data_IF_246174743798
#
_entry.id   IF_246174743798
#
_cell.length_a   1.000
_cell.length_b   1.000
_cell.length_c   1.000
_cell.angle_alpha   90.00
_cell.angle_beta   90.00
_cell.angle_gamma   90.00
#
_symmetry.space_group_name_H-M   'P 1'
#
loop_
_entity.id
_entity.type
_entity.pdbx_description
1 polymer ?
#
# COMPACT_ATOMS: atom_id res chain seq x y z
N UNK A 1 32.41 3.92 44.82
CA UNK A 1 33.18 4.11 43.54
C UNK A 1 32.64 3.35 42.15
N UNK A 2 32.46 1.45 42.94
CA UNK A 2 32.33 0.15 42.17
C UNK A 2 30.74 0.37 41.43
N UNK A 3 29.75 0.75 42.55
CA UNK A 3 28.53 0.28 42.08
C UNK A 3 28.21 1.79 40.69
N UNK A 4 28.65 2.74 41.17
CA UNK A 4 28.25 3.95 39.63
C UNK A 4 28.80 3.88 38.43
N UNK A 5 30.07 3.11 38.29
CA UNK A 5 31.03 2.13 37.56
C UNK A 5 29.48 1.24 36.92
N UNK A 6 29.47 0.49 37.47
CA UNK A 6 28.05 -0.64 36.86
C UNK A 6 26.99 -0.28 36.64
N UNK A 7 26.63 0.88 37.29
CA UNK A 7 24.98 1.55 36.71
C UNK A 7 25.04 2.25 35.35
N UNK A 8 26.58 2.77 34.88
CA UNK A 8 26.79 3.38 33.52
C UNK A 8 27.05 2.42 32.45
N UNK A 9 27.41 1.25 32.64
CA UNK A 9 27.68 0.42 32.25
C UNK A 9 26.68 -0.38 31.90
N UNK A 10 25.59 -0.55 32.28
CA UNK A 10 24.33 -1.01 32.20
C UNK A 10 23.22 -0.36 31.30
N UNK A 11 23.03 0.98 31.78
CA UNK A 11 22.52 2.01 30.87
C UNK A 11 23.45 2.06 29.33
N UNK A 12 24.21 1.94 29.25
CA UNK A 12 25.14 2.07 27.95
C UNK A 12 24.46 0.66 27.04
N UNK A 13 25.06 -0.72 27.74
CA UNK A 13 24.53 -1.69 27.13
C UNK A 13 23.37 -1.37 26.94
N UNK A 14 22.27 -1.56 27.61
CA UNK A 14 21.12 -1.57 27.06
C UNK A 14 20.39 -0.47 25.85
N UNK A 15 20.91 0.78 26.35
CA UNK A 15 21.04 1.87 25.07
C UNK A 15 21.16 0.60 23.45
N UNK A 16 22.71 0.72 23.62
CA UNK A 16 23.29 -0.23 22.56
C UNK A 16 22.19 -1.61 22.08
N UNK A 17 21.94 -2.02 22.78
CA UNK A 17 20.46 -3.15 22.41
C UNK A 17 19.57 -2.56 21.99
N UNK A 18 18.96 -1.38 22.01
CA UNK A 18 17.52 -0.64 21.68
C UNK A 18 18.34 -0.38 20.72
N UNK A 19 19.37 0.11 20.24
CA UNK A 19 19.93 0.67 19.12
C UNK A 19 19.44 -0.61 18.06
N UNK A 20 20.53 -1.59 18.36
CA UNK A 20 20.42 -2.70 16.90
C UNK A 20 19.14 -3.33 16.59
N UNK A 21 18.12 -3.06 17.93
CA UNK A 21 16.51 -3.65 17.95
C UNK A 21 15.98 -2.91 16.84
N UNK A 22 15.83 -1.60 16.94
CA UNK A 22 15.74 -0.76 16.14
C UNK A 22 16.38 -0.27 14.90
N UNK A 23 17.35 -1.17 14.45
CA UNK A 23 18.50 -0.88 13.63
C UNK A 23 18.27 -2.53 12.95
N UNK A 24 17.16 -3.19 12.85
CA UNK A 24 16.98 -4.55 12.21
C UNK A 24 16.98 -3.98 10.51
N UNK A 25 17.80 -4.37 9.70
CA UNK A 25 18.55 -4.30 8.75
C UNK A 25 16.61 -4.06 7.64
N UNK A 26 16.64 -3.49 7.09
CA UNK A 26 15.57 -3.08 6.42
C UNK A 26 14.83 -4.72 5.66
N UNK A 27 14.07 -5.56 5.87
CA UNK A 27 13.90 -6.50 4.64
C UNK A 27 14.08 -5.75 3.23
N UNK A 28 14.81 -6.38 2.48
CA UNK A 28 15.31 -5.92 0.57
C UNK A 28 13.95 -4.86 0.71
N UNK A 29 15.08 -3.98 0.04
CA UNK A 29 14.07 -2.41 -0.62
C UNK A 29 13.23 -2.86 -1.39
N UNK A 30 11.91 -2.80 -0.90
CA UNK A 30 10.42 -3.41 -1.56
C UNK A 30 10.75 -2.76 -2.87
N UNK A 31 9.87 -3.95 -3.40
CA UNK A 31 10.65 -3.92 -5.04
C UNK A 31 9.54 -3.08 -5.66
N UNK A 32 8.56 -2.09 -4.97
CA UNK A 32 7.99 -1.21 -5.78
C UNK A 32 9.36 -0.39 -5.87
N UNK A 33 10.13 0.35 -5.81
CA UNK A 33 11.76 0.80 -6.04
C UNK A 33 12.35 0.73 -6.89
N UNK A 34 12.02 -0.33 -7.87
CA UNK A 34 12.16 -0.07 -9.27
C UNK A 34 11.76 1.10 -9.99
N UNK A 35 11.60 2.24 -8.98
CA UNK A 35 11.40 4.16 -9.26
C UNK A 35 12.45 4.49 -9.43
N UNK A 36 13.06 4.40 -11.05
CA UNK A 36 14.21 5.25 -11.55
C UNK A 36 13.32 6.53 -11.11
N UNK A 37 13.43 6.99 -10.34
CA UNK A 37 13.39 8.25 -9.71
C UNK A 37 13.83 9.74 -10.36
N UNK A 38 14.27 9.21 -11.17
CA UNK A 38 15.05 10.30 -12.13
C UNK A 38 13.95 10.47 -13.22
N UNK A 39 12.93 9.91 -13.59
CA UNK A 39 11.81 10.10 -14.87
C UNK A 39 10.82 10.26 -14.35
N UNK A 40 10.26 10.59 -12.95
CA UNK A 40 8.57 11.49 -13.15
C UNK A 40 9.04 11.69 -11.26
N UNK A 41 7.85 13.07 -10.99
CA UNK A 41 7.18 13.36 -9.88
C UNK A 41 6.42 12.42 -9.15
N UNK A 42 6.60 12.39 -8.05
CA UNK A 42 5.67 10.97 -7.36
C UNK A 42 4.26 11.57 -7.14
N UNK A 43 3.24 10.43 -7.85
CA UNK A 43 2.86 9.44 -7.22
C UNK A 43 3.53 8.77 -8.72
N UNK A 44 4.83 8.00 -8.97
CA UNK A 44 4.52 7.55 -10.30
C UNK A 44 5.34 5.87 -10.02
N UNK A 45 5.07 5.05 -10.81
CA UNK A 45 6.17 3.94 -11.19
C UNK A 45 6.09 3.62 -12.96
N UNK A 46 7.62 3.59 -12.65
CA UNK A 46 8.09 3.16 -14.05
C UNK A 46 7.75 3.76 -14.88
N UNK A 47 7.32 5.31 -14.83
CA UNK A 47 7.37 6.46 -15.22
C UNK A 47 5.79 6.73 -15.47
N UNK A 48 5.04 5.75 -15.25
CA UNK A 48 3.67 5.68 -15.31
C UNK A 48 3.44 6.71 -14.42
N UNK A 49 2.39 7.80 -14.58
CA UNK A 49 2.13 9.26 -13.62
C UNK A 49 0.44 8.56 -13.76
N UNK A 50 -0.57 8.23 -12.85
CA UNK A 50 -2.00 8.53 -12.76
C UNK A 50 -2.18 9.91 -13.26
N UNK A 51 -3.67 9.69 -13.90
CA UNK A 51 -4.10 11.00 -14.30
C UNK A 51 -3.20 11.87 -15.66
N UNK A 52 -2.15 11.27 -16.25
CA UNK A 52 -0.99 12.04 -16.92
C UNK A 52 -1.10 11.11 -18.37
N UNK A 53 -0.09 9.43 -17.90
CA UNK A 53 0.16 8.34 -18.53
C UNK A 53 -1.07 8.24 -18.86
N UNK A 54 -1.05 7.78 -20.44
CA UNK A 54 -1.77 6.95 -21.26
C UNK A 54 -1.87 5.84 -21.15
N UNK A 55 -2.63 5.07 -21.55
CA UNK A 55 -2.46 3.62 -21.15
C UNK A 55 -1.68 2.55 -22.83
N UNK A 56 -1.77 3.22 -24.03
CA UNK A 56 -1.09 3.00 -25.01
C UNK A 56 0.45 3.43 -24.03
N UNK A 57 0.89 4.28 -24.08
CA UNK A 57 2.09 4.80 -23.53
C UNK A 57 2.69 3.80 -22.36
N UNK A 58 1.99 3.69 -20.97
CA UNK A 58 2.03 2.05 -20.20
C UNK A 58 2.34 0.99 -20.66
N UNK A 59 1.83 0.70 -21.94
CA UNK A 59 2.08 -0.46 -22.69
C UNK A 59 3.00 -0.66 -23.28
N UNK A 60 3.60 0.73 -23.94
CA UNK A 60 4.79 0.84 -24.73
C UNK A 60 5.97 0.59 -23.88
N UNK A 61 5.80 1.26 -22.50
CA UNK A 61 7.03 1.56 -21.28
C UNK A 61 7.48 -0.43 -21.17
N UNK A 62 5.87 -0.90 -20.90
CA UNK A 62 6.73 -2.51 -20.23
C UNK A 62 6.72 -3.11 -21.35
N UNK A 63 6.46 -2.76 -22.51
CA UNK A 63 7.17 -3.51 -23.82
C UNK A 63 8.57 -3.47 -23.86
N UNK A 64 8.93 -2.21 -23.20
CA UNK A 64 10.70 -2.25 -23.37
C UNK A 64 11.07 -2.91 -22.25
N UNK A 65 10.52 -3.08 -21.38
CA UNK A 65 11.32 -4.43 -20.17
C UNK A 65 10.81 -5.47 -20.14
N UNK A 66 10.38 -6.03 -20.76
CA UNK A 66 10.35 -7.69 -20.68
C UNK A 66 10.91 -8.82 -20.14
N UNK A 67 12.20 -8.48 -19.58
CA UNK A 67 12.97 -9.23 -18.46
C UNK A 67 12.23 -8.46 -17.11
N UNK A 68 11.69 -7.56 -16.65
CA UNK A 68 11.04 -7.13 -15.32
C UNK A 68 9.44 -7.46 -15.22
N UNK A 69 8.73 -7.89 -16.30
CA UNK A 69 7.71 -7.90 -16.67
C UNK A 69 6.99 -9.06 -17.25
N UNK A 70 6.20 -9.85 -16.59
CA UNK A 70 5.59 -11.16 -17.09
C UNK A 70 4.83 -10.85 -18.48
N UNK A 71 4.27 -11.15 -19.88
CA UNK A 71 3.11 -11.01 -20.89
C UNK A 71 1.60 -10.46 -20.08
N UNK A 72 1.30 -9.56 -20.35
CA UNK A 72 0.27 -9.05 -20.16
C UNK A 72 -1.15 -10.38 -19.51
N UNK A 73 -1.85 -10.26 -18.27
CA UNK A 73 -2.77 -11.23 -18.31
C UNK A 73 -4.09 -10.38 -17.93
N UNK A 74 -4.82 -11.13 -18.86
CA UNK A 74 -6.49 -9.95 -18.48
C UNK A 74 -7.69 -10.78 -17.72
N UNK A 75 -7.68 -10.32 -16.42
CA UNK A 75 -8.69 -10.73 -15.27
C UNK A 75 -10.01 -9.78 -15.52
N UNK A 76 -10.67 -10.66 -15.38
CA UNK A 76 -12.14 -10.55 -15.23
C UNK A 76 -12.53 -10.00 -13.61
N UNK A 77 -12.04 -9.41 -13.52
CA UNK A 77 -12.25 -9.21 -11.58
C UNK A 77 -13.53 -8.40 -11.62
N UNK A 78 -14.42 -7.76 -12.17
CA UNK A 78 -15.72 -6.70 -12.20
C UNK A 78 -16.64 -7.57 -13.51
N UNK A 79 -18.10 -7.63 -13.21
CA UNK A 79 -19.02 -7.65 -14.41
C UNK A 79 -18.75 -6.41 -15.29
N UNK A 80 -18.50 -5.34 -14.87
CA UNK A 80 -18.46 -3.97 -15.51
C UNK A 80 -16.92 -3.41 -16.17
N UNK A 81 -16.42 -4.41 -16.06
CA UNK A 81 -14.89 -4.31 -16.62
C UNK A 81 -13.97 -4.89 -16.69
N UNK A 82 -12.70 -5.17 -17.41
CA UNK A 82 -11.47 -6.05 -17.33
C UNK A 82 -10.14 -4.87 -16.93
N UNK A 83 -9.74 -5.93 -15.79
CA UNK A 83 -8.66 -5.73 -15.42
C UNK A 83 -7.67 -5.53 -15.93
N UNK A 84 -6.52 -5.15 -16.78
CA UNK A 84 -5.32 -5.79 -17.07
C UNK A 84 -4.23 -6.08 -16.08
N UNK A 85 -3.55 -7.04 -16.12
CA UNK A 85 -2.91 -6.92 -15.01
C UNK A 85 -1.45 -7.56 -15.53
N UNK A 86 -0.14 -7.49 -14.77
CA UNK A 86 1.26 -8.38 -15.01
C UNK A 86 1.96 -8.42 -13.80
N UNK A 87 2.73 -9.38 -14.07
CA UNK A 87 3.23 -10.33 -12.62
C UNK A 87 4.59 -9.32 -13.27
N UNK A 88 5.17 -8.72 -11.81
CA UNK A 88 6.49 -7.73 -11.97
C UNK A 88 7.66 -8.94 -11.66
N UNK A 89 8.63 -9.51 -12.14
CA UNK A 89 9.53 -10.31 -11.89
C UNK A 89 10.68 -9.63 -11.09
N UNK A 90 11.74 -10.61 -10.53
CA UNK A 90 11.38 -11.84 -10.15
C UNK A 90 10.27 -11.97 -8.70
N UNK A 91 9.57 -11.12 -8.28
CA UNK A 91 8.71 -10.97 -6.88
C UNK A 91 7.38 -11.29 -6.63
N UNK A 92 7.05 -11.65 -8.32
CA UNK A 92 5.96 -12.22 -8.29
C UNK A 92 4.57 -11.08 -7.90
N UNK A 93 5.25 -9.72 -7.94
CA UNK A 93 4.15 -8.90 -7.49
C UNK A 93 3.14 -8.96 -8.75
N UNK A 94 1.34 -8.64 -8.54
CA UNK A 94 0.86 -8.09 -9.64
C UNK A 94 0.45 -6.82 -9.76
N UNK A 95 0.85 -6.20 -10.51
CA UNK A 95 0.22 -5.00 -11.10
C UNK A 95 -0.90 -4.86 -11.43
N UNK A 96 -1.99 -3.86 -11.62
CA UNK A 96 -2.93 -4.23 -12.23
C UNK A 96 -3.83 -2.75 -12.50
N UNK A 97 -4.11 -2.65 -13.77
CA UNK A 97 -5.12 -1.34 -13.77
C UNK A 97 -6.51 -1.64 -13.95
N UNK A 98 -7.47 -0.58 -13.35
CA UNK A 98 -9.11 -0.56 -13.62
C UNK A 98 -9.24 0.18 -14.60
N UNK A 99 -9.28 -0.33 -15.92
CA UNK A 99 -9.64 0.83 -16.77
C UNK A 99 -10.25 0.16 -18.22
N UNK A 100 -10.94 0.60 -19.35
CA UNK A 100 -10.98 0.62 -20.61
C UNK A 100 -9.71 0.04 -21.65
N UNK A 101 -10.31 -0.65 -23.01
CA UNK A 101 -9.47 -0.92 -23.65
C UNK A 101 -8.93 -0.05 -24.40
N UNK A 102 -9.28 1.25 -24.37
CA UNK A 102 -8.59 2.49 -24.99
C UNK A 102 -7.44 3.26 -24.70
N UNK A 103 -6.15 2.78 -25.67
CA UNK A 103 -5.01 2.96 -25.77
C UNK A 103 -5.00 4.66 -25.39
N UNK A 104 -5.98 5.65 -25.78
CA UNK A 104 -6.04 6.82 -25.35
C UNK A 104 -5.96 7.19 -24.03
N UNK A 105 -7.06 6.19 -22.98
CA UNK A 105 -7.78 6.50 -21.78
C UNK A 105 -6.17 6.98 -21.15
N UNK A 106 -6.50 7.62 -20.38
CA UNK A 106 -5.64 8.04 -19.06
C UNK A 106 -5.87 7.02 -18.24
N UNK A 107 -4.80 6.80 -17.57
CA UNK A 107 -4.94 5.67 -16.38
C UNK A 107 -5.28 6.26 -15.23
N UNK A 108 -5.98 5.85 -14.74
CA UNK A 108 -6.94 6.90 -13.55
C UNK A 108 -5.84 6.19 -12.10
N UNK A 109 -5.76 4.78 -12.14
CA UNK A 109 -5.15 4.31 -10.76
C UNK A 109 -4.01 2.85 -11.57
N UNK A 110 -3.28 2.56 -10.53
CA UNK A 110 -2.40 1.52 -10.80
C UNK A 110 -2.40 0.80 -9.10
N UNK A 111 -3.08 -0.16 -9.53
CA UNK A 111 -3.29 -1.35 -8.24
C UNK A 111 -1.68 -2.38 -7.68
N UNK A 112 -1.11 -2.65 -6.84
CA UNK A 112 -0.17 -3.15 -6.44
C UNK A 112 -0.64 -4.53 -5.40
N UNK A 113 -0.63 -5.93 -6.11
CA UNK A 113 -0.89 -6.85 -5.47
C UNK A 113 0.52 -7.67 -5.08
N UNK A 114 0.71 -7.14 -3.91
CA UNK A 114 2.41 -8.01 -3.53
C UNK A 114 1.63 -9.46 -3.13
N UNK A 115 2.62 -10.56 -2.89
CA UNK A 115 2.23 -11.63 -2.35
C UNK A 115 2.16 -11.82 -1.31
N UNK A 116 1.04 -12.49 -0.50
CA UNK A 116 0.95 -12.75 0.89
C UNK A 116 1.74 -12.31 1.64
N UNK A 117 2.03 -11.86 2.40
CA UNK A 117 3.17 -11.67 3.61
C UNK A 117 4.23 -11.15 3.28
N UNK A 118 5.00 -10.43 2.28
CA UNK A 118 6.12 -10.20 1.71
C UNK A 118 6.11 -8.68 1.77
N UNK A 119 5.39 -8.03 2.37
CA UNK A 119 5.20 -6.81 2.84
C UNK A 119 4.38 -6.30 3.39
N UNK A 120 4.61 -5.59 4.90
CA UNK A 120 4.14 -5.28 6.26
C UNK A 120 3.42 -3.67 5.84
N UNK A 121 2.82 -3.09 6.57
CA UNK A 121 2.37 -2.19 6.91
C UNK A 121 3.37 -1.12 8.14
N UNK A 122 4.29 -1.85 8.44
CA UNK A 122 5.74 -0.96 8.94
C UNK A 122 6.64 -0.92 8.32
N UNK A 123 6.86 -1.21 6.79
CA UNK A 123 7.28 -1.42 5.69
C UNK A 123 6.53 -0.21 4.63
N UNK A 124 5.76 -0.02 4.62
CA UNK A 124 5.24 1.16 3.98
C UNK A 124 5.08 2.43 4.83
N UNK A 125 5.00 2.24 6.17
CA UNK A 125 5.34 3.84 7.19
C UNK A 125 6.50 4.02 6.78
N UNK A 126 7.72 3.26 7.04
CA UNK A 126 9.17 3.31 6.60
C UNK A 126 9.42 4.25 5.37
N UNK A 127 8.74 3.63 3.96
CA UNK A 127 9.07 4.04 2.97
C UNK A 127 8.25 5.41 2.10
N UNK A 128 7.05 5.27 3.23
CA UNK A 128 6.32 6.38 2.60
C UNK A 128 6.27 7.12 3.72
N UNK A 129 6.38 7.39 5.09
CA UNK A 129 6.67 8.15 5.86
C UNK A 129 5.36 7.93 6.66
N UNK A 130 4.77 9.36 7.54
CA UNK A 130 3.98 9.00 8.50
C UNK A 130 2.30 8.93 7.68
N UNK A 131 1.52 7.76 8.20
CA UNK A 131 -0.24 8.22 7.31
C UNK A 131 -0.52 9.49 7.54
N UNK A 132 -1.01 9.66 6.25
CA UNK A 132 -1.77 10.86 6.38
C UNK A 132 -3.34 10.79 7.10
N UNK A 133 -3.71 9.29 6.48
CA UNK A 133 -5.45 9.18 6.87
C UNK A 133 -5.86 7.34 7.27
N UNK A 134 -6.55 7.45 7.60
CA UNK A 134 -6.44 5.84 8.44
C UNK A 134 -8.06 5.61 8.56
N UNK A 135 -8.61 4.84 8.04
CA UNK A 135 -9.49 3.61 8.28
C UNK A 135 -9.54 2.92 8.22
N UNK A 136 -10.69 1.77 9.06
CA UNK A 136 -10.85 0.33 9.49
C UNK A 136 -12.03 0.03 8.02
N UNK A 137 -11.87 -1.12 7.66
CA UNK A 137 -12.52 -1.66 6.86
C UNK A 137 -12.65 -3.34 7.30
N UNK A 138 -14.37 -3.59 7.23
CA UNK A 138 -14.76 -4.56 7.20
C UNK A 138 -15.31 -5.59 6.21
N UNK A 139 -14.12 -6.43 5.59
CA UNK A 139 -14.70 -7.06 4.47
C UNK A 139 -15.94 -7.95 5.08
N UNK A 140 -16.88 -8.06 4.53
CA UNK A 140 -18.02 -8.53 4.48
C UNK A 140 -17.57 -10.03 3.27
N UNK A 141 -17.33 -11.30 3.83
CA UNK A 141 -17.49 -12.74 3.02
C UNK A 141 -17.74 -11.69 1.20
N UNK A 142 -17.16 -12.24 0.20
CA UNK A 142 -18.39 -11.92 -0.63
C UNK A 142 -18.71 -13.90 -0.44
N UNK A 143 -19.51 -14.37 -1.29
CA UNK A 143 -20.13 -15.42 -1.26
C UNK A 143 -19.02 -16.60 -1.23
N UNK A 144 -17.98 -16.38 -1.90
CA UNK A 144 -16.55 -16.93 -2.40
C UNK A 144 -15.54 -16.82 -1.20
N UNK A 145 -15.75 -15.85 -0.04
CA UNK A 145 -14.12 -15.71 0.99
C UNK A 145 -15.33 -15.96 2.22
N UNK A 146 -15.25 -17.11 2.18
CA UNK A 146 -15.42 -17.84 4.21
C UNK A 146 -15.50 -17.13 5.28
N UNK A 147 -14.35 -16.05 5.34
CA UNK A 147 -14.51 -15.54 6.49
C UNK A 147 -14.01 -13.79 6.17
N UNK A 148 -14.58 -13.01 6.86
CA UNK A 148 -14.94 -11.53 7.11
C UNK A 148 -13.13 -11.15 7.72
N UNK A 149 -12.62 -10.67 6.77
CA UNK A 149 -11.58 -10.39 7.33
C UNK A 149 -11.64 -8.54 7.54
N UNK A 150 -10.90 -8.22 8.81
CA UNK A 150 -10.77 -6.99 9.22
C UNK A 150 -9.58 -6.39 8.15
N UNK A 151 -9.76 -5.27 7.82
CA UNK A 151 -8.61 -4.60 6.97
C UNK A 151 -8.47 -2.89 7.53
N UNK A 152 -7.56 -2.60 6.92
CA UNK A 152 -7.41 -0.99 7.39
C UNK A 152 -6.82 -0.49 5.86
N UNK A 153 -7.73 0.82 5.14
CA UNK A 153 -6.95 1.38 4.38
C UNK A 153 -6.26 2.70 5.16
N UNK A 154 -5.12 2.99 4.76
CA UNK A 154 -4.11 3.65 5.12
C UNK A 154 -3.93 4.54 3.61
N UNK A 155 -3.75 5.87 4.05
CA UNK A 155 -3.13 6.83 3.10
C UNK A 155 -1.95 7.74 3.08
N UNK A 156 -1.22 7.49 2.28
CA UNK A 156 0.01 8.38 2.29
C UNK A 156 0.57 9.18 1.35
N UNK A 157 0.80 10.22 1.44
CA UNK A 157 1.48 11.91 0.40
C UNK A 157 -0.38 11.93 -0.08
N UNK A 158 -1.58 11.94 0.06
CA UNK A 158 -2.37 12.34 -0.59
C UNK A 158 -2.82 11.39 -1.77
N UNK A 159 -2.06 10.31 -1.94
CA UNK A 159 -2.20 9.87 -3.47
C UNK A 159 -2.06 7.93 -3.41
N UNK A 160 -1.45 7.76 -2.27
CA UNK A 160 -1.38 6.62 -2.20
C UNK A 160 -1.94 5.79 -0.97
N UNK A 161 -3.00 4.79 -1.12
CA UNK A 161 -3.98 4.25 -0.40
C UNK A 161 -3.42 2.66 -0.60
N UNK A 162 -2.92 2.34 0.66
CA UNK A 162 -2.72 1.16 1.45
C UNK A 162 -4.18 0.17 1.65
N UNK A 163 -4.11 -1.19 1.50
CA UNK A 163 -4.85 -2.19 2.28
C UNK A 163 -3.94 -2.79 3.20
N UNK A 164 -4.14 -2.82 3.93
CA UNK A 164 -3.52 -3.54 4.90
C UNK A 164 -4.40 -4.68 5.96
N UNK A 165 -4.06 -5.91 6.06
CA UNK A 165 -5.09 -6.84 6.75
C UNK A 165 -4.11 -7.84 8.12
N UNK A 166 -4.59 -7.92 9.28
CA UNK A 166 -4.07 -8.48 10.34
C UNK A 166 -4.55 -10.04 9.75
N UNK A 167 -3.93 -10.97 9.44
CA UNK A 167 -3.87 -12.36 9.02
C UNK A 167 -3.99 -13.39 10.36
N UNK A 168 -3.84 -12.81 11.24
CA UNK A 168 -3.78 -13.82 12.83
C UNK A 168 -5.01 -13.01 13.84
N UNK A 169 -5.59 -12.27 13.13
CA UNK A 169 -6.86 -12.20 14.41
C UNK A 169 -7.88 -11.35 13.69
N UNK A 170 -9.76 -10.96 14.49
CA UNK A 170 -9.91 -10.13 14.48
C UNK A 170 -10.16 -8.90 14.61
N UNK A 171 -8.80 -8.54 15.30
CA UNK A 171 -8.49 -7.08 15.30
C UNK A 171 -8.39 -6.19 14.69
N UNK A 172 -8.99 -4.81 15.48
CA UNK A 172 -9.25 -3.72 14.62
C UNK A 172 -8.33 -3.05 14.96
N UNK A 173 -6.84 -3.21 15.86
CA UNK A 173 -6.00 -2.41 15.62
C UNK A 173 -5.04 -2.22 14.57
N UNK A 174 -4.50 -1.14 14.48
CA UNK A 174 -3.70 -0.73 13.13
C UNK A 174 -2.56 -1.36 14.01
N UNK A 175 -1.58 -2.31 13.34
CA UNK A 175 -0.31 -2.70 13.67
C UNK A 175 0.63 -2.47 12.66
N UNK A 176 2.31 -1.93 13.11
CA UNK A 176 3.03 -2.21 11.58
C UNK A 176 3.11 -3.78 11.31
N UNK A 177 2.72 -4.47 11.89
CA UNK A 177 3.01 -6.18 11.36
C UNK A 177 1.45 -6.47 10.55
N UNK A 178 0.97 -5.50 9.98
CA UNK A 178 -0.36 -6.09 9.49
C UNK A 178 0.33 -6.02 7.91
N UNK A 179 -0.05 -7.56 7.41
CA UNK A 179 0.05 -7.46 5.94
C UNK A 179 -0.79 -6.80 5.04
N UNK A 180 -0.03 -6.48 4.23
CA UNK A 180 -0.24 -5.55 3.11
C UNK A 180 -0.91 -6.59 1.74
N UNK A 181 -2.30 -6.37 1.62
CA UNK A 181 -3.10 -6.88 0.20
C UNK A 181 -3.03 -5.94 -0.51
N UNK A 182 -3.24 -4.96 -0.82
CA UNK A 182 -3.33 -4.09 -2.28
C UNK A 182 -2.57 -2.69 -1.71
N UNK A 183 -1.75 -1.97 -2.68
CA UNK A 183 -1.36 -0.83 -2.75
C UNK A 183 -1.74 0.03 -3.77
N UNK A 184 -2.48 1.44 -3.76
CA UNK A 184 -3.49 1.74 -4.80
C UNK A 184 -2.32 3.29 -5.15
N UNK A 185 -2.22 3.75 -6.31
CA UNK A 185 -1.54 4.63 -6.59
C UNK A 185 -3.09 5.41 -7.36
N UNK A 186 -3.07 6.64 -7.43
CA UNK A 186 -4.11 7.35 -8.33
C UNK A 186 -5.09 7.95 -7.64
N UNK A 187 -5.71 7.20 -6.55
CA UNK A 187 -6.72 7.30 -6.20
C UNK A 187 -7.55 9.13 -5.92
N UNK A 188 -6.78 9.90 -6.17
CA UNK A 188 -7.16 11.26 -5.99
C UNK A 188 -6.29 12.55 -6.18
N UNK A 189 -7.17 13.64 -6.16
CA UNK A 189 -6.04 14.69 -5.89
C UNK A 189 -5.46 14.75 -4.91
N UNK A 190 -4.02 15.67 -4.15
CA UNK A 190 -3.55 15.81 -3.28
C UNK A 190 -4.75 15.90 -2.19
N UNK A 191 -5.36 16.36 -2.23
CA UNK A 191 -6.55 17.59 -1.47
C UNK A 191 -7.67 16.82 -1.69
N UNK A 192 -8.16 15.61 -2.66
CA UNK A 192 -9.18 14.98 -2.46
C UNK A 192 -9.37 14.03 -0.90
N UNK A 193 -9.93 14.62 -0.16
CA UNK A 193 -10.07 13.59 0.97
C UNK A 193 -11.06 12.73 0.50
N UNK A 194 -11.04 11.17 0.92
CA UNK A 194 -11.60 9.78 0.27
C UNK A 194 -13.41 10.64 0.85
N UNK A 195 -13.97 10.60 -0.09
CA UNK A 195 -15.40 11.07 0.21
C UNK A 195 -15.59 10.42 1.77
N UNK A 196 -15.62 10.80 2.54
CA UNK A 196 -15.91 10.38 4.03
C UNK A 196 -17.27 10.61 4.40
N UNK A 197 -17.99 9.53 3.81
CA UNK A 197 -19.73 9.70 3.82
C UNK A 197 -19.80 10.23 5.37
N UNK A 198 -20.26 11.43 5.98
CA UNK A 198 -20.98 11.81 6.88
C UNK A 198 -20.07 11.72 8.03
N UNK A 199 -18.53 12.36 8.24
CA UNK A 199 -17.66 12.99 9.07
C UNK A 199 -17.98 14.44 9.01
N UNK A 200 -17.76 15.17 10.21
CA UNK A 200 -17.93 16.43 10.36
C UNK A 200 -16.11 16.84 9.80
N UNK A 201 -16.36 18.13 9.46
CA UNK A 201 -14.90 18.64 8.82
C UNK A 201 -13.42 18.79 9.81
N UNK A 202 -14.39 19.05 11.09
CA UNK A 202 -13.45 19.49 12.42
C UNK A 202 -13.24 17.97 12.97
N UNK A 203 -13.43 16.74 12.99
CA UNK A 203 -13.10 15.41 13.35
C UNK A 203 -11.85 14.41 12.55
N UNK A 204 -11.54 15.97 11.77
CA UNK A 204 -10.26 14.96 11.03
C UNK A 204 -9.05 15.13 11.30
N UNK A 205 -8.61 14.18 12.67
CA UNK A 205 -7.97 14.34 13.29
C UNK A 205 -6.53 13.72 12.54
N UNK A 206 -5.59 14.58 12.78
CA UNK A 206 -3.89 14.11 12.47
C UNK A 206 -3.42 13.14 13.94
N UNK A 207 -3.50 11.90 13.63
CA UNK A 207 -3.41 10.61 14.16
C UNK A 207 -4.11 9.57 14.56
N UNK A 208 -3.69 8.13 14.50
CA UNK A 208 -5.08 7.37 14.42
C UNK A 208 -6.16 6.99 15.11
N UNK A 209 -7.41 7.78 13.86
CA UNK A 209 -8.62 7.56 14.17
C UNK A 209 -8.94 6.09 14.13
N UNK A 210 -9.63 5.32 14.92
CA UNK A 210 -10.03 4.10 15.05
C UNK A 210 -11.68 4.26 15.27
N UNK A 211 -12.53 4.74 14.08
CA UNK A 211 -13.60 4.48 13.89
C UNK A 211 -14.54 3.21 14.40
N UNK A 212 -14.86 2.86 15.14
CA UNK A 212 -16.19 1.81 15.35
C UNK A 212 -17.44 2.59 15.16
N UNK A 213 -17.83 3.13 13.78
CA UNK A 213 -18.86 3.66 13.62
C UNK A 213 -19.46 2.93 11.59
N UNK A 214 -20.31 1.78 12.21
CA UNK A 214 -20.58 1.41 10.89
C UNK A 214 -19.25 0.82 9.85
N UNK A 215 -19.57 -1.02 9.48
CA UNK A 215 -18.78 -1.53 8.59
C UNK A 215 -19.02 -0.32 7.60
N UNK A 216 -18.49 0.56 6.58
CA UNK A 216 -18.35 0.71 5.05
C UNK A 216 -18.22 -0.52 4.58
N UNK A 217 -18.95 -1.19 4.21
CA UNK A 217 -18.90 -2.45 3.77
C UNK A 217 -17.91 -1.81 2.39
N UNK A 218 -16.32 -2.31 2.27
CA UNK A 218 -15.40 -2.09 1.28
C UNK A 218 -15.42 -3.64 0.58
N UNK A 219 -15.95 -3.51 -0.22
CA UNK A 219 -15.86 -4.20 -1.71
C UNK A 219 -14.17 -4.88 -1.89
N UNK A 220 -13.70 -5.81 -1.66
CA UNK A 220 -12.43 -5.89 -1.95
C UNK A 220 -12.39 -6.62 -3.36
N UNK A 221 -11.61 -6.64 -4.60
CA UNK A 221 -11.05 -7.48 -5.17
C UNK A 221 -10.91 -8.95 -4.67
#
# INVERSE_FOLDING_TARGET
MHLIRISALSMVLFALILIVFMHQPASDPLPIFALSADTCHLPCWFGIEPGKTTRGEMEARLAQSPDLFSGIQYINIFPSGFTQCWLVKPYAWRVCIGEGRDPKQLISFLQFLPPRGTVSLGDMIRYFGRPTYTFGCLAHATPIASNPFSGMNVQFGGMMLVTAYNAAQNGQALTPQMNVQTITLGLGTPDAQPAMMGLPKDQIWRGFGMRSVYPARCSFP
#
